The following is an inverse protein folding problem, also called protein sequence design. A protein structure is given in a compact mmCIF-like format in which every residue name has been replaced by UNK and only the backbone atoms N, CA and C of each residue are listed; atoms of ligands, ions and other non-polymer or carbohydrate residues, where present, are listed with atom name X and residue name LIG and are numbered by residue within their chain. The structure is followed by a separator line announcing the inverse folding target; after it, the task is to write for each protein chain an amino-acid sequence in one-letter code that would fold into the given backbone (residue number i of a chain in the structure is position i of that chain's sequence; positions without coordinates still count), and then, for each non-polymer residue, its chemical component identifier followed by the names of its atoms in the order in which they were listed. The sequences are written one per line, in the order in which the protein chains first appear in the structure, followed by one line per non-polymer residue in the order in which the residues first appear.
data_IF_396775946597
#
_entry.id   IF_396775946597
#
_cell.length_a   1.000
_cell.length_b   1.000
_cell.length_c   1.000
_cell.angle_alpha   90.00
_cell.angle_beta   90.00
_cell.angle_gamma   90.00
#
_symmetry.space_group_name_H-M   'P 1'
#
loop_
_entity.id
_entity.type
_entity.pdbx_description
1 polymer ?
#
# COMPACT_ATOMS: atom_id res chain seq x y z
N UNK A 1 -95.92 -38.46 5.09
CA UNK A 1 -94.91 -39.29 4.54
C UNK A 1 -93.66 -37.96 3.89
N UNK A 2 -92.29 -37.62 4.11
CA UNK A 2 -91.66 -36.73 3.64
C UNK A 2 -90.53 -36.10 4.37
N UNK A 3 -89.47 -36.84 4.28
CA UNK A 3 -88.23 -36.50 4.97
C UNK A 3 -88.11 -34.84 4.65
N UNK A 4 -87.80 -33.84 5.74
CA UNK A 4 -87.00 -32.91 5.24
C UNK A 4 -85.42 -33.09 5.92
N UNK A 5 -84.75 -32.76 5.29
CA UNK A 5 -83.29 -33.26 5.76
C UNK A 5 -82.78 -31.61 6.05
N UNK A 6 -81.92 -31.15 7.02
CA UNK A 6 -81.78 -30.26 7.35
C UNK A 6 -80.31 -29.88 6.75
N UNK A 7 -80.08 -28.88 6.08
CA UNK A 7 -78.91 -27.95 5.84
C UNK A 7 -78.36 -26.74 6.42
N UNK A 8 -77.86 -27.25 7.57
CA UNK A 8 -77.33 -26.00 8.43
C UNK A 8 -75.67 -26.93 8.88
N UNK A 9 -74.68 -27.01 8.19
CA UNK A 9 -73.29 -26.68 9.13
C UNK A 9 -72.89 -26.35 7.46
N UNK A 10 -72.03 -25.55 7.51
CA UNK A 10 -70.51 -25.55 6.56
C UNK A 10 -70.08 -23.78 6.61
N UNK A 11 -70.37 -22.72 7.40
CA UNK A 11 -69.48 -21.60 7.36
C UNK A 11 -68.88 -21.16 8.49
N UNK A 12 -67.76 -22.27 8.79
CA UNK A 12 -66.80 -21.86 9.60
C UNK A 12 -65.27 -22.89 9.57
N UNK A 13 -64.84 -21.95 8.35
CA UNK A 13 -63.47 -22.59 8.32
C UNK A 13 -62.67 -21.81 7.31
N UNK A 14 -62.66 -20.84 7.15
CA UNK A 14 -61.62 -19.92 6.28
C UNK A 14 -61.31 -18.41 6.89
N UNK A 15 -60.63 -18.54 8.38
CA UNK A 15 -60.35 -17.57 9.05
C UNK A 15 -59.08 -17.91 9.71
N UNK A 16 -57.95 -18.74 9.37
CA UNK A 16 -56.85 -19.23 9.61
C UNK A 16 -55.97 -19.51 8.14
N UNK A 17 -55.19 -18.53 7.79
CA UNK A 17 -53.95 -18.89 6.69
C UNK A 17 -53.70 -17.57 6.92
N UNK A 18 -53.57 -16.48 7.48
CA UNK A 18 -52.45 -14.78 7.26
C UNK A 18 -51.56 -14.91 8.62
N UNK A 19 -51.23 -16.55 8.67
CA UNK A 19 -49.57 -15.79 9.28
C UNK A 19 -48.55 -15.04 8.32
N UNK A 20 -48.68 -13.75 8.19
CA UNK A 20 -47.20 -13.80 7.45
C UNK A 20 -46.53 -13.77 7.88
N UNK A 21 -45.06 -14.23 7.39
CA UNK A 21 -44.06 -14.65 7.34
C UNK A 21 -43.28 -12.78 7.83
N UNK A 22 -44.12 -12.87 9.09
CA UNK A 22 -42.33 -11.44 8.89
C UNK A 22 -41.48 -11.83 8.60
N UNK A 23 -40.69 -11.57 7.85
CA UNK A 23 -38.90 -11.82 7.66
C UNK A 23 -38.57 -11.53 8.84
N UNK A 24 -38.12 -12.10 10.12
CA UNK A 24 -37.22 -11.65 10.81
C UNK A 24 -35.80 -10.95 10.35
N UNK A 25 -35.99 -9.82 10.18
CA UNK A 25 -34.92 -9.05 10.08
C UNK A 25 -33.63 -9.35 10.50
N UNK A 26 -33.47 -10.50 10.96
CA UNK A 26 -31.79 -11.01 11.34
C UNK A 26 -30.57 -9.61 11.06
N UNK A 27 -30.94 -9.15 12.47
CA UNK A 27 -29.57 -7.73 12.16
C UNK A 27 -28.62 -8.08 11.40
N UNK A 28 -29.01 -7.39 10.33
CA UNK A 28 -27.07 -7.12 9.36
C UNK A 28 -26.30 -7.80 10.17
N UNK A 29 -25.59 -8.50 10.42
CA UNK A 29 -23.91 -8.16 10.58
C UNK A 29 -23.57 -7.08 10.44
N UNK A 30 -23.02 -5.98 10.95
CA UNK A 30 -22.41 -4.72 10.86
C UNK A 30 -20.97 -5.31 10.41
N UNK A 31 -20.77 -5.40 9.12
CA UNK A 31 -19.52 -6.40 8.78
C UNK A 31 -19.08 -5.20 7.45
N UNK A 32 -17.86 -4.85 7.24
CA UNK A 32 -16.80 -4.91 6.17
C UNK A 32 -15.73 -5.76 5.77
N UNK A 33 -15.06 -6.20 4.61
CA UNK A 33 -14.78 -7.20 3.88
C UNK A 33 -13.74 -6.13 3.05
N UNK A 34 -11.85 -6.29 4.25
CA UNK A 34 -10.86 -5.70 3.48
C UNK A 34 -9.93 -6.45 3.07
N UNK A 35 -9.48 -6.36 1.75
CA UNK A 35 -8.48 -7.08 1.23
C UNK A 35 -7.12 -5.97 1.20
N UNK A 36 -6.09 -6.72 1.72
CA UNK A 36 -4.68 -5.86 1.52
C UNK A 36 -3.36 -6.67 1.20
N UNK A 37 -2.61 -5.60 0.74
CA UNK A 37 -1.27 -5.98 0.90
C UNK A 37 -0.44 -5.59 1.51
N UNK A 38 -0.55 -4.87 3.11
CA UNK A 38 0.17 -4.19 3.65
C UNK A 38 0.11 -5.24 4.71
N UNK A 39 1.37 -5.02 5.42
CA UNK A 39 1.41 -6.26 6.08
C UNK A 39 0.64 -6.53 7.44
N UNK A 40 0.32 -8.07 7.58
CA UNK A 40 -0.62 -8.45 8.58
C UNK A 40 -0.33 -7.78 9.61
N UNK A 41 0.88 -7.70 10.43
CA UNK A 41 1.75 -7.38 11.84
C UNK A 41 1.59 -6.20 12.16
N UNK A 42 1.33 -5.14 10.88
CA UNK A 42 1.09 -3.44 10.97
C UNK A 42 -0.38 -3.51 10.66
N UNK A 43 -1.34 -4.00 10.11
CA UNK A 43 -2.25 -3.68 8.76
C UNK A 43 -3.84 -4.31 10.25
N UNK A 44 -3.54 -5.13 10.90
CA UNK A 44 -4.64 -6.03 11.32
C UNK A 44 -4.46 -5.38 12.79
N UNK A 45 -3.55 -4.75 13.21
CA UNK A 45 -4.03 -4.05 14.61
C UNK A 45 -4.70 -3.03 14.46
N UNK A 46 -4.75 -2.22 13.64
CA UNK A 46 -5.78 -1.08 13.17
C UNK A 46 -6.76 -1.25 12.91
N UNK A 47 -6.86 -2.18 11.91
CA UNK A 47 -8.66 -2.96 11.80
C UNK A 47 -9.12 -3.40 12.81
N UNK A 48 -8.24 -4.00 13.86
CA UNK A 48 -9.13 -4.43 15.22
C UNK A 48 -9.38 -3.14 16.06
N UNK A 49 -8.64 -2.05 16.21
CA UNK A 49 -9.21 -0.89 17.28
C UNK A 49 -10.01 -0.48 15.83
N UNK A 50 -10.30 -0.56 14.68
CA UNK A 50 -11.92 0.35 14.11
C UNK A 50 -12.85 -0.81 14.50
N UNK A 51 -12.90 -2.03 14.56
CA UNK A 51 -13.55 -2.72 14.92
C UNK A 51 -14.07 -2.92 16.08
N UNK A 52 -13.15 -2.10 17.68
CA UNK A 52 -13.21 -2.50 18.69
C UNK A 52 -14.28 -0.78 19.08
N UNK A 53 -13.90 0.49 18.13
CA UNK A 53 -14.44 1.74 18.08
C UNK A 53 -15.63 1.58 18.20
N UNK A 54 -15.77 1.11 16.54
CA UNK A 54 -17.37 1.11 15.73
C UNK A 54 -18.29 0.12 16.09
N UNK A 55 -17.94 -1.02 16.32
CA UNK A 55 -18.95 -2.34 16.26
C UNK A 55 -18.99 -2.73 14.67
N UNK A 56 -18.02 -2.48 14.49
CA UNK A 56 -18.12 -3.07 13.09
C UNK A 56 -17.13 -4.09 12.46
N UNK A 57 -17.39 -5.62 12.30
CA UNK A 57 -16.95 -6.27 12.25
C UNK A 57 -15.65 -6.13 11.13
N UNK A 58 -14.72 -6.64 10.96
CA UNK A 58 -13.86 -6.64 10.04
C UNK A 58 -13.22 -7.77 9.50
N UNK A 59 -13.45 -8.22 8.54
CA UNK A 59 -13.39 -9.65 7.86
C UNK A 59 -12.26 -9.10 7.08
N UNK A 60 -10.45 -9.10 7.23
CA UNK A 60 -9.52 -9.09 6.49
C UNK A 60 -8.84 -10.03 5.58
N UNK A 61 -8.48 -10.37 4.80
CA UNK A 61 -7.93 -11.10 3.02
C UNK A 61 -6.09 -10.38 3.56
N UNK A 62 -5.18 -11.21 3.95
CA UNK A 62 -4.36 -10.29 3.82
C UNK A 62 -3.62 -11.27 2.53
N UNK A 63 -2.39 -10.60 1.61
CA UNK A 63 -1.57 -11.01 1.12
C UNK A 63 -0.66 -11.80 1.38
N UNK A 64 -0.18 -12.83 0.44
CA UNK A 64 1.22 -13.37 1.24
C UNK A 64 2.57 -13.25 0.79
N UNK A 65 3.46 -13.08 1.43
CA UNK A 65 4.81 -12.56 1.47
C UNK A 65 5.38 -13.99 -0.41
N UNK A 66 4.90 -14.45 -0.86
CA UNK A 66 5.19 -14.77 -2.27
C UNK A 66 4.54 -14.19 -3.31
N UNK A 67 3.43 -13.96 -2.76
CA UNK A 67 2.48 -13.48 -3.99
C UNK A 67 2.40 -11.12 -3.75
N UNK A 68 3.59 -10.68 -3.01
CA UNK A 68 2.85 -9.58 -2.50
C UNK A 68 2.60 -8.26 -3.14
N UNK A 69 1.30 -7.79 -2.61
CA UNK A 69 1.10 -6.74 -3.22
C UNK A 69 0.08 -7.27 -5.19
N UNK A 70 0.80 -8.20 -5.56
CA UNK A 70 0.19 -8.90 -6.76
C UNK A 70 -1.26 -9.98 -6.74
N UNK A 71 -1.00 -10.70 -5.68
CA UNK A 71 -1.72 -11.94 -5.49
C UNK A 71 -3.14 -11.21 -5.09
N UNK A 72 -3.35 -10.23 -3.79
CA UNK A 72 -4.68 -9.69 -3.52
C UNK A 72 -5.21 -8.96 -4.80
N UNK A 73 -4.81 -7.94 -5.49
CA UNK A 73 -4.93 -7.56 -7.10
C UNK A 73 -5.34 -8.52 -8.01
N UNK A 74 -4.66 -9.24 -8.37
CA UNK A 74 -5.22 -10.89 -9.04
C UNK A 74 -6.49 -11.12 -8.78
N UNK A 75 -6.59 -11.34 -7.73
CA UNK A 75 -8.24 -11.87 -6.45
C UNK A 75 -9.09 -10.54 -7.08
N UNK A 76 -8.86 -9.75 -7.09
CA UNK A 76 -9.97 -8.22 -7.08
C UNK A 76 -10.27 -8.45 -8.85
N UNK A 77 -9.31 -8.58 -9.78
CA UNK A 77 -9.34 -8.43 -10.67
C UNK A 77 -10.32 -9.76 -11.10
N UNK A 78 -10.25 -11.06 -10.36
CA UNK A 78 -10.91 -12.21 -10.51
C UNK A 78 -11.88 -11.79 -10.41
N UNK A 79 -12.75 -11.42 -9.21
CA UNK A 79 -13.74 -11.11 -8.59
C UNK A 79 -14.73 -10.03 -8.61
N UNK A 80 -14.33 -8.76 -10.17
CA UNK A 80 -14.65 -7.48 -10.70
C UNK A 80 -16.52 -7.57 -11.29
N UNK A 81 -16.80 -9.01 -11.66
CA UNK A 81 -18.71 -8.84 -11.92
C UNK A 81 -18.98 -9.73 -10.13
N UNK A 82 -18.51 -10.57 -9.55
CA UNK A 82 -19.14 -10.36 -8.38
C UNK A 82 -18.02 -10.22 -7.48
N UNK A 83 -17.92 -8.71 -6.66
CA UNK A 83 -16.97 -8.57 -5.55
C UNK A 83 -17.60 -8.81 -4.48
N UNK A 84 -15.96 -9.36 -3.54
CA UNK A 84 -16.15 -9.97 -2.29
C UNK A 84 -15.19 -9.01 -1.05
N UNK A 85 -14.27 -8.39 -1.61
CA UNK A 85 -14.14 -7.36 -0.92
C UNK A 85 -15.12 -5.93 -1.44
N UNK A 86 -15.05 -5.22 0.33
CA UNK A 86 -15.37 -3.69 -0.07
C UNK A 86 -14.61 -2.80 -0.05
N UNK A 87 -13.41 -2.95 0.63
CA UNK A 87 -12.16 -2.22 0.58
C UNK A 87 -10.60 -2.91 0.28
N UNK A 88 -9.80 -2.22 0.22
CA UNK A 88 -8.46 -2.96 -0.54
C UNK A 88 -7.54 -1.71 0.16
N UNK A 89 -6.87 -1.75 0.80
CA UNK A 89 -5.55 -1.32 1.73
C UNK A 89 -4.33 -1.75 0.11
N UNK A 90 -3.93 -0.86 -0.08
CA UNK A 90 -2.57 -1.33 -1.27
C UNK A 90 -1.54 -0.42 0.15
N UNK A 91 -0.33 -1.46 -0.02
CA UNK A 91 0.73 -1.14 0.31
C UNK A 91 1.53 -0.11 -0.61
N UNK A 92 1.00 0.49 -1.34
CA UNK A 92 1.31 1.43 -2.47
C UNK A 92 0.35 1.49 -3.88
N UNK A 93 0.55 3.07 -4.28
CA UNK A 93 -0.40 3.48 -5.12
C UNK A 93 -1.02 2.77 -6.57
N UNK A 94 0.49 1.82 -6.74
CA UNK A 94 0.61 1.70 -8.52
C UNK A 94 -0.90 0.89 -8.34
N UNK A 95 -1.16 -0.30 -7.30
CA UNK A 95 -1.52 -1.42 -7.39
C UNK A 95 -3.39 -0.25 -7.45
N UNK A 96 -3.50 0.64 -6.95
CA UNK A 96 -4.46 1.32 -7.12
C UNK A 96 -4.94 2.02 -8.21
N UNK A 97 -4.20 2.64 -8.71
CA UNK A 97 -3.82 3.05 -10.07
C UNK A 97 -4.67 1.79 -11.13
N UNK A 98 -3.94 0.67 -10.97
CA UNK A 98 -4.17 -0.18 -11.89
C UNK A 98 -6.06 -0.67 -11.73
N UNK A 99 -6.37 -0.96 -10.34
CA UNK A 99 -7.50 -1.09 -10.53
C UNK A 99 -8.97 -0.05 -10.63
N UNK A 100 -8.46 1.06 -10.91
CA UNK A 100 -9.21 2.57 -11.03
C UNK A 100 -9.30 1.85 -12.88
N UNK A 101 -8.15 1.92 -13.45
CA UNK A 101 -7.52 1.46 -14.70
C UNK A 101 -8.68 0.13 -15.38
N UNK A 102 -8.80 -0.81 -14.81
CA UNK A 102 -9.52 -1.90 -14.91
C UNK A 102 -11.45 -1.52 -14.39
N UNK A 103 -11.52 -0.53 -14.03
CA UNK A 103 -12.82 -0.06 -13.46
C UNK A 103 -13.45 -0.95 -12.49
N UNK A 104 -12.51 -1.29 -11.53
CA UNK A 104 -12.70 -1.54 -10.52
C UNK A 104 -12.94 -1.03 -8.82
N UNK A 105 -11.95 0.04 -8.76
CA UNK A 105 -12.25 1.14 -7.93
C UNK A 105 -13.89 2.16 -8.02
N UNK A 106 -14.10 2.20 -7.35
CA UNK A 106 -15.42 3.42 -7.17
C UNK A 106 -15.11 4.25 -6.68
N UNK A 107 -15.58 5.58 -6.83
CA UNK A 107 -15.02 7.09 -6.38
C UNK A 107 -15.68 7.34 -5.46
N UNK A 108 -14.63 7.39 -4.14
CA UNK A 108 -15.37 7.87 -3.01
C UNK A 108 -13.96 8.92 -2.33
N UNK A 109 -14.50 10.49 -2.23
CA UNK A 109 -14.00 11.53 -1.48
C UNK A 109 -14.33 11.51 -0.07
N UNK A 110 -13.27 10.93 0.63
CA UNK A 110 -13.33 11.05 2.03
C UNK A 110 -13.03 12.37 3.11
N UNK A 111 -13.93 12.79 3.49
CA UNK A 111 -13.64 13.95 4.47
C UNK A 111 -12.14 14.49 5.28
N UNK A 112 -11.30 13.20 5.50
CA UNK A 112 -10.37 12.85 5.98
C UNK A 112 -9.02 13.08 5.11
N UNK A 113 -9.31 12.97 3.72
CA UNK A 113 -8.44 13.43 2.60
C UNK A 113 -8.31 14.38 2.41
N UNK A 114 -8.67 15.71 3.34
CA UNK A 114 -9.08 17.18 2.65
C UNK A 114 -7.61 17.72 2.85
N UNK A 115 -6.99 17.04 3.71
CA UNK A 115 -5.52 17.32 4.19
C UNK A 115 -4.07 17.21 4.02
N UNK A 116 -4.23 16.06 3.02
CA UNK A 116 -3.59 15.19 2.72
C UNK A 116 -2.76 15.77 1.51
N UNK A 117 -1.79 15.87 0.96
CA UNK A 117 -1.42 16.78 -0.12
C UNK A 117 -1.86 15.79 -1.44
N UNK A 118 -1.98 17.02 -2.67
CA UNK A 118 -2.68 16.53 -3.87
C UNK A 118 -2.48 15.44 -4.28
N UNK A 119 -0.61 15.82 -4.22
CA UNK A 119 0.27 14.63 -5.06
C UNK A 119 0.01 12.98 -4.55
N UNK A 120 -0.73 12.73 -3.36
CA UNK A 120 -0.51 11.65 -3.24
C UNK A 120 -2.19 10.94 -2.93
N UNK A 121 -3.19 11.70 -3.78
CA UNK A 121 -4.39 11.48 -4.44
C UNK A 121 -4.79 11.58 -5.59
N UNK A 122 -6.03 10.39 -6.26
CA UNK A 122 -6.28 10.15 -7.22
C UNK A 122 -6.91 11.69 -7.51
N UNK A 123 -6.89 12.64 -8.71
CA UNK A 123 -7.47 13.66 -8.83
C UNK A 123 -8.88 13.10 -9.43
N UNK A 124 -9.33 12.00 -9.54
CA UNK A 124 -10.51 11.80 -9.71
C UNK A 124 -11.75 11.05 -8.32
N UNK A 125 -10.81 10.76 -7.45
CA UNK A 125 -10.93 10.29 -6.09
C UNK A 125 -11.49 8.87 -6.47
N UNK A 126 -10.79 7.66 -7.19
CA UNK A 126 -10.76 6.28 -7.01
C UNK A 126 -9.94 5.66 -5.94
N UNK A 127 -8.61 6.36 -5.55
CA UNK A 127 -8.31 6.38 -4.50
C UNK A 127 -7.73 7.16 -3.36
N UNK A 128 -7.02 6.93 -2.21
CA UNK A 128 -6.01 8.11 -1.73
C UNK A 128 -5.14 7.76 -0.93
N UNK A 129 -3.84 8.32 -0.41
CA UNK A 129 -2.83 7.49 -0.09
C UNK A 129 -3.06 8.54 1.57
N UNK A 130 -2.03 7.40 2.22
CA UNK A 130 -2.06 7.75 3.91
C UNK A 130 -0.92 7.01 4.20
N UNK A 131 -0.27 7.25 4.98
CA UNK A 131 1.05 7.04 6.08
C UNK A 131 2.10 6.09 5.08
N UNK A 132 3.30 6.71 4.48
CA UNK A 132 4.37 6.61 3.45
C UNK A 132 5.32 5.87 4.09
N UNK A 133 6.04 5.10 3.34
CA UNK A 133 7.59 5.04 3.17
C UNK A 133 8.38 5.50 2.79
N UNK A 134 9.40 6.27 3.06
CA UNK A 134 10.79 7.00 1.83
C UNK A 134 11.57 6.05 1.61
N UNK A 135 11.67 5.62 0.19
CA UNK A 135 13.09 5.40 -0.45
C UNK A 135 14.29 5.88 0.43
N UNK A 136 14.60 5.28 1.26
CA UNK A 136 15.96 5.70 1.71
C UNK A 136 17.53 4.72 1.85
N UNK A 137 18.57 5.16 1.49
CA UNK A 137 19.79 4.76 1.84
C UNK A 137 20.01 4.23 3.25
N UNK A 138 20.11 2.66 3.11
CA UNK A 138 20.35 2.79 4.36
C UNK A 138 22.30 2.49 4.22
N UNK A 139 23.11 2.65 5.22
CA UNK A 139 24.25 2.58 5.17
C UNK A 139 25.42 2.45 6.42
N UNK A 140 26.32 1.60 6.26
CA UNK A 140 27.44 1.02 7.28
C UNK A 140 27.60 1.96 8.11
N UNK A 141 27.78 1.99 9.12
CA UNK A 141 27.84 2.86 10.27
C UNK A 141 29.58 3.13 10.13
N UNK A 142 30.39 2.30 9.35
CA UNK A 142 31.61 2.47 9.79
C UNK A 142 32.33 2.93 8.70
N UNK A 143 31.31 3.01 7.48
CA UNK A 143 31.76 4.42 6.49
C UNK A 143 32.21 5.57 6.82
N UNK A 144 33.13 6.19 6.55
CA UNK A 144 33.45 7.48 6.63
C UNK A 144 32.58 8.11 5.33
N UNK A 145 32.65 9.06 5.28
CA UNK A 145 31.36 9.86 4.38
C UNK A 145 31.00 9.36 3.26
N UNK A 146 29.60 8.53 3.61
CA UNK A 146 28.64 8.19 3.05
C UNK A 146 27.83 8.79 1.96
N UNK A 147 27.26 7.92 1.34
CA UNK A 147 26.66 8.22 0.04
C UNK A 147 25.20 9.03 0.58
N UNK A 148 24.91 9.94 0.31
CA UNK A 148 23.71 10.78 0.03
C UNK A 148 22.60 10.89 -1.45
N UNK A 149 23.12 10.32 -2.12
CA UNK A 149 22.31 10.39 -3.35
C UNK A 149 22.21 9.03 -4.46
N UNK A 150 21.43 8.90 -4.95
CA UNK A 150 21.30 7.37 -5.81
C UNK A 150 22.43 7.35 -7.16
N UNK A 151 23.19 8.58 -7.09
CA UNK A 151 23.77 8.47 -8.15
C UNK A 151 25.36 7.74 -7.23
N UNK A 152 25.84 7.48 -6.37
CA UNK A 152 26.36 6.64 -5.63
C UNK A 152 26.35 5.14 -6.03
N UNK A 153 25.56 4.47 -6.97
CA UNK A 153 24.98 3.18 -7.84
C UNK A 153 25.90 3.10 -9.16
N UNK A 154 26.60 4.77 -9.16
CA UNK A 154 26.60 4.89 -10.83
C UNK A 154 28.43 5.43 -10.48
N UNK A 155 28.98 5.82 -9.11
CA UNK A 155 30.01 6.32 -9.01
C UNK A 155 30.90 4.96 -8.65
N UNK A 156 32.53 5.07 -9.63
CA UNK A 156 33.56 4.19 -9.53
C UNK A 156 34.25 4.03 -8.23
N UNK A 157 33.75 5.18 -7.36
CA UNK A 157 33.94 5.26 -5.98
C UNK A 157 33.41 3.98 -5.28
N UNK A 158 31.93 3.51 -5.39
CA UNK A 158 31.45 2.66 -4.93
C UNK A 158 31.42 0.97 -5.57
N UNK A 159 32.37 0.95 -6.35
CA UNK A 159 32.21 -0.14 -7.25
C UNK A 159 32.38 -1.49 -6.49
N UNK A 160 31.12 -2.27 -6.21
CA UNK A 160 31.07 -3.70 -5.69
C UNK A 160 30.73 -3.31 -4.26
N UNK A 161 30.35 -2.20 -4.17
CA UNK A 161 30.01 -1.38 -2.54
C UNK A 161 28.60 -1.23 -2.14
N UNK A 162 27.47 -1.09 -3.96
CA UNK A 162 26.18 -0.48 -3.22
C UNK A 162 25.21 -1.92 -3.80
N UNK A 163 24.38 -2.17 -3.51
CA UNK A 163 23.11 -3.32 -3.31
C UNK A 163 22.11 -2.75 -3.27
N UNK A 164 21.34 -3.58 -4.27
CA UNK A 164 19.62 -3.11 -4.17
C UNK A 164 18.64 -4.49 -4.39
N UNK A 165 17.62 -4.17 -3.19
CA UNK A 165 16.67 -5.66 -3.56
C UNK A 165 16.07 -5.67 -5.33
N UNK A 166 15.65 -7.03 -5.46
CA UNK A 166 15.48 -7.51 -6.69
C UNK A 166 14.75 -6.55 -7.94
N UNK A 167 14.68 -5.98 -8.75
CA UNK A 167 13.93 -4.88 -9.05
C UNK A 167 12.61 -5.34 -9.99
N UNK A 168 12.77 -6.87 -9.66
CA UNK A 168 10.85 -7.28 -10.79
C UNK A 168 9.85 -7.03 -9.58
N UNK A 169 10.42 -6.68 -8.28
CA UNK A 169 9.19 -6.79 -7.09
C UNK A 169 9.01 -5.53 -6.21
N UNK A 170 8.25 -5.45 -5.71
CA UNK A 170 8.09 -4.39 -4.56
C UNK A 170 8.22 -3.13 -5.20
N UNK A 171 8.58 -2.16 -3.70
CA UNK A 171 9.29 -0.82 -3.94
C UNK A 171 10.25 -0.44 -4.93
N UNK A 172 11.07 -1.50 -4.95
CA UNK A 172 11.95 -1.19 -5.76
C UNK A 172 11.92 -1.35 -7.23
N UNK A 173 10.72 -2.49 -7.60
CA UNK A 173 10.49 -1.30 -9.16
C UNK A 173 9.47 -0.45 -9.33
N UNK A 174 8.87 0.06 -8.43
CA UNK A 174 8.18 1.05 -8.10
C UNK A 174 9.11 2.38 -8.68
N UNK A 175 10.45 2.74 -7.92
CA UNK A 175 11.67 3.28 -7.70
C UNK A 175 11.55 3.35 -8.82
N UNK A 176 12.41 1.97 -9.64
CA UNK A 176 13.00 1.87 -11.20
C UNK A 176 11.89 2.66 -11.81
N UNK A 177 10.97 2.08 -12.33
CA UNK A 177 9.39 2.77 -12.82
C UNK A 177 9.28 4.23 -12.76
N UNK A 178 9.40 5.03 -11.78
CA UNK A 178 9.74 6.33 -11.32
C UNK A 178 10.76 7.26 -12.10
N UNK A 179 11.78 6.84 -12.31
CA UNK A 179 13.06 7.19 -12.78
C UNK A 179 12.99 7.01 -13.97
N UNK A 180 12.64 6.13 -14.78
CA UNK A 180 12.07 6.06 -16.26
C UNK A 180 11.13 7.26 -16.20
N UNK A 181 10.02 7.55 -15.51
CA UNK A 181 9.26 8.52 -15.85
C UNK A 181 9.69 9.53 -15.29
N UNK A 182 10.86 10.22 -14.42
CA UNK A 182 10.75 11.20 -14.50
C UNK A 182 12.25 11.69 -15.32
N UNK A 183 13.05 10.73 -15.71
CA UNK A 183 14.26 10.76 -16.89
C UNK A 183 14.13 10.72 -18.17
N UNK A 184 13.40 9.73 -18.33
CA UNK A 184 13.11 9.40 -19.82
C UNK A 184 13.58 7.91 -19.66
N UNK A 185 12.98 7.11 -21.18
CA UNK A 185 13.52 5.81 -21.17
C UNK A 185 15.13 5.81 -21.51
N UNK A 186 16.02 6.66 -22.05
CA UNK A 186 17.42 6.55 -22.70
C UNK A 186 18.66 6.89 -21.14
N UNK A 187 17.87 8.04 -20.62
CA UNK A 187 18.45 8.27 -19.42
C UNK A 187 18.62 7.37 -18.07
N UNK A 188 17.44 6.94 -18.12
CA UNK A 188 16.99 5.33 -16.82
C UNK A 188 17.67 4.13 -17.49
N UNK A 189 18.15 3.79 -18.61
CA UNK A 189 18.56 2.61 -18.99
C UNK A 189 19.78 2.93 -19.08
N UNK A 190 20.35 4.10 -19.10
CA UNK A 190 21.84 4.29 -19.40
C UNK A 190 22.36 4.28 -17.71
N UNK A 191 21.49 4.88 -16.56
CA UNK A 191 21.83 4.75 -15.21
C UNK A 191 21.45 2.82 -14.63
N UNK A 192 20.67 2.64 -14.95
CA UNK A 192 20.66 0.71 -14.98
C UNK A 192 22.00 0.02 -15.48
N UNK A 193 22.40 0.18 -16.30
CA UNK A 193 23.30 0.14 -17.28
C UNK A 193 24.81 0.17 -17.09
N UNK A 194 24.95 1.52 -16.09
CA UNK A 194 26.23 2.01 -15.18
C UNK A 194 26.21 1.18 -14.00
N UNK A 195 24.75 0.95 -13.53
CA UNK A 195 24.87 0.35 -12.12
C UNK A 195 25.28 -1.42 -12.42
N UNK A 196 25.16 -2.19 -13.69
CA UNK A 196 25.61 -3.47 -13.92
C UNK A 196 27.56 -3.18 -13.97
N UNK A 197 28.14 -1.95 -14.52
CA UNK A 197 29.51 -1.59 -14.81
C UNK A 197 29.72 -1.49 -13.52
N UNK A 198 29.15 -0.87 -12.78
CA UNK A 198 29.71 -0.38 -11.20
C UNK A 198 29.73 -1.79 -10.13
N UNK A 199 29.20 -2.93 -10.92
CA UNK A 199 28.74 -4.11 -9.84
C UNK A 199 27.90 -4.20 -8.64
N UNK A 200 26.52 -3.52 -8.69
CA UNK A 200 25.91 -3.49 -8.07
C UNK A 200 25.47 -4.49 -7.90
N UNK A 201 25.28 -4.95 -6.85
CA UNK A 201 24.73 -6.27 -6.05
C UNK A 201 23.31 -6.33 -6.07
N UNK A 202 22.56 -7.49 -6.06
CA UNK A 202 21.05 -7.47 -6.07
C UNK A 202 21.23 -8.64 -5.06
N UNK A 203 19.86 -8.24 -4.04
CA UNK A 203 19.12 -9.01 -2.90
C UNK A 203 17.66 -9.75 -3.04
N UNK A 204 17.08 -10.68 -2.57
CA UNK A 204 15.72 -10.78 -2.30
C UNK A 204 14.99 -9.96 -2.37
N UNK A 205 15.59 -9.38 -1.34
CA UNK A 205 14.18 -8.09 -0.06
C UNK A 205 14.82 -7.09 -0.04
N UNK A 206 14.01 -6.12 0.43
CA UNK A 206 15.00 -4.45 1.19
C UNK A 206 15.45 -4.99 2.79
N UNK A 207 14.68 -5.98 3.07
CA UNK A 207 15.16 -6.59 4.65
C UNK A 207 16.36 -7.05 4.73
N UNK A 208 16.53 -7.94 3.57
CA UNK A 208 17.75 -8.59 3.22
C UNK A 208 18.66 -7.25 2.99
N UNK A 209 18.85 -6.76 1.95
CA UNK A 209 19.95 -5.58 1.23
C UNK A 209 20.03 -4.76 3.12
N UNK A 210 19.13 -4.57 3.94
CA UNK A 210 19.54 -3.70 4.83
C UNK A 210 20.37 -4.52 5.93
N UNK A 211 20.17 -6.01 6.30
CA UNK A 211 21.03 -7.10 6.60
C UNK A 211 22.30 -7.32 6.35
N UNK A 212 22.82 -7.14 4.62
CA UNK A 212 24.03 -7.04 4.30
C UNK A 212 24.77 -5.85 4.50
N UNK A 213 23.85 -4.88 4.92
CA UNK A 213 24.61 -3.46 4.81
C UNK A 213 25.23 -3.80 6.34
N UNK A 214 24.38 -4.13 7.35
CA UNK A 214 24.39 -4.33 8.46
C UNK A 214 25.56 -4.94 9.16
N UNK A 215 25.71 -5.77 8.36
CA UNK A 215 27.23 -7.18 8.39
C UNK A 215 28.22 -6.60 7.77
N UNK A 216 28.16 -5.30 7.41
CA UNK A 216 29.27 -4.53 6.57
C UNK A 216 29.59 -5.32 5.21
N UNK A 217 28.93 -6.77 4.86
CA UNK A 217 29.04 -7.17 3.13
C UNK A 217 29.32 -5.84 2.24
N UNK A 218 27.82 -4.82 2.38
CA UNK A 218 28.14 -4.38 1.51
C UNK A 218 27.85 -2.45 2.23
N UNK A 219 28.26 -1.11 1.56
CA UNK A 219 28.52 -0.16 2.42
C UNK A 219 27.04 0.27 2.20
N UNK A 220 26.52 0.53 0.99
CA UNK A 220 24.86 0.88 1.45
C UNK A 220 23.89 0.22 0.03
N UNK A 221 22.23 0.32 0.55
CA UNK A 221 21.59 -0.23 -0.19
C UNK A 221 20.85 0.62 -0.41
N UNK A 222 19.42 1.45 -1.34
CA UNK A 222 18.35 1.68 -1.29
C UNK A 222 17.21 1.00 -1.16
N UNK A 223 16.54 1.24 0.36
CA UNK A 223 15.06 0.22 0.75
C UNK A 223 14.46 1.15 1.27
N UNK A 224 13.16 0.34 1.71
CA UNK A 224 12.28 1.28 2.66
C UNK A 224 12.77 1.84 3.92
N UNK A 225 11.94 3.12 4.36
CA UNK A 225 12.17 3.44 5.54
C UNK A 225 11.85 2.55 6.92
N UNK A 226 10.73 1.91 6.58
CA UNK A 226 10.33 0.38 7.28
C UNK A 226 11.51 -0.35 7.91
N UNK A 227 12.11 -0.73 6.45
CA UNK A 227 12.91 -1.76 7.41
C UNK A 227 14.43 -1.41 7.52
N UNK A 228 14.66 0.07 7.51
CA UNK A 228 15.97 0.61 8.00
C UNK A 228 15.41 0.91 9.50
N UNK A 229 14.21 1.49 10.08
CA UNK A 229 13.94 1.99 10.86
C UNK A 229 13.84 0.73 12.00
N UNK A 230 13.04 -0.25 11.37
CA UNK A 230 13.36 -1.68 11.88
C UNK A 230 14.51 -2.81 12.62
N UNK A 231 15.66 -2.30 11.71
CA UNK A 231 17.15 -2.81 11.87
C UNK A 231 17.63 -1.97 13.09
N UNK A 232 17.52 -0.36 13.03
CA UNK A 232 17.87 0.54 13.49
C UNK A 232 17.24 0.32 14.76
N UNK A 233 16.07 -0.21 14.74
CA UNK A 233 15.86 -0.39 16.82
C UNK A 233 16.49 -1.83 17.24
N UNK A 234 16.71 -2.55 16.44
CA UNK A 234 17.18 -3.78 16.76
C UNK A 234 18.81 -3.45 16.87
N UNK A 235 19.18 -2.52 16.95
CA UNK A 235 20.70 -1.94 17.30
C UNK A 235 21.63 -2.23 16.32
N UNK A 236 21.23 -2.50 14.93
CA UNK A 236 21.96 -3.14 14.04
C UNK A 236 23.17 -2.07 13.42
N UNK A 237 24.29 -2.20 12.63
CA UNK A 237 24.94 -1.40 12.62
C UNK A 237 25.07 -0.38 11.31
N UNK A 238 23.24 0.24 11.32
CA UNK A 238 23.31 1.25 10.15
C UNK A 238 22.77 2.64 10.79
N UNK A 239 22.95 3.32 9.29
CA UNK A 239 22.08 4.69 9.36
C UNK A 239 21.75 4.78 8.31
N UNK A 240 19.86 5.69 8.84
CA UNK A 240 19.14 5.78 7.20
C UNK A 240 19.76 7.67 6.82
N UNK A 241 19.75 7.81 5.63
CA UNK A 241 19.82 8.67 4.96
C UNK A 241 18.85 8.59 3.74
N UNK A 242 18.12 9.68 3.90
CA UNK A 242 17.34 10.31 3.05
C UNK A 242 17.69 11.11 1.68
N UNK A 243 18.23 10.42 0.55
CA UNK A 243 18.85 10.62 -0.69
C UNK A 243 18.21 11.68 -1.31
N UNK A 244 19.13 12.40 -2.09
CA UNK A 244 19.04 13.20 -3.42
C UNK A 244 17.91 14.90 -2.46
N UNK A 245 18.76 15.31 -1.70
CA UNK A 245 17.92 16.08 -0.83
C UNK A 245 18.48 17.63 -1.41
N UNK A 246 19.75 17.80 -2.15
CA UNK A 246 20.52 19.12 -2.69
C UNK A 246 19.50 19.44 -3.28
N UNK A 247 19.81 21.49 -3.75
CA UNK A 247 18.44 21.99 -4.91
C UNK A 247 18.78 21.11 -6.01
N UNK A 248 19.63 20.66 -6.78
CA UNK A 248 19.45 19.99 -8.37
C UNK A 248 18.95 18.75 -8.26
N UNK A 249 18.96 17.94 -7.30
CA UNK A 249 18.78 16.78 -7.40
C UNK A 249 17.04 16.31 -6.97
N UNK A 250 16.60 15.25 -7.74
CA UNK A 250 15.16 14.74 -7.92
C UNK A 250 14.17 14.52 -6.29
N UNK A 251 15.06 14.48 -5.29
CA UNK A 251 14.50 14.29 -3.71
C UNK A 251 14.04 12.58 -3.80
N UNK A 252 13.64 12.50 -2.47
CA UNK A 252 13.61 11.16 -2.01
C UNK A 252 12.43 10.88 -2.83
N UNK A 253 12.39 9.38 -3.04
CA UNK A 253 11.04 9.08 -3.80
C UNK A 253 10.08 8.79 -2.16
N UNK A 254 8.75 9.02 -1.94
CA UNK A 254 7.75 8.85 -0.81
C UNK A 254 6.56 7.81 -2.00
N UNK A 255 6.55 6.82 -0.83
CA UNK A 255 5.32 5.74 -1.67
C UNK A 255 4.42 5.43 -0.19
N UNK A 256 3.18 6.29 -0.32
CA UNK A 256 2.19 6.11 0.53
C UNK A 256 1.71 5.01 0.72
N UNK A 257 1.01 4.32 1.42
CA UNK A 257 -0.34 3.10 0.97
C UNK A 257 -1.50 3.99 0.15
N UNK A 258 -2.22 3.10 0.00
CA UNK A 258 -3.44 3.50 -0.74
C UNK A 258 -4.75 3.22 -0.24
N UNK A 259 -5.66 3.37 -0.06
CA UNK A 259 -6.72 2.85 0.15
C UNK A 259 -7.81 3.21 -1.02
N UNK A 260 -8.59 2.44 -1.91
CA UNK A 260 -9.73 1.92 -2.75
C UNK A 260 -11.12 1.64 -1.66
N UNK A 261 -12.33 2.17 -2.63
CA UNK A 261 -13.58 1.98 -2.44
C UNK A 261 -13.60 0.48 -3.58
N UNK A 262 -14.11 -0.22 -3.21
CA UNK A 262 -14.30 -1.74 -4.59
C UNK A 262 -15.98 -1.13 -5.41
N UNK A 263 -15.76 -0.89 -6.65
CA UNK A 263 -17.06 -0.86 -7.28
C UNK A 263 -18.17 -1.95 -6.79
N UNK A 264 -19.38 -1.62 -6.67
CA UNK A 264 -20.18 -2.67 -6.11
C UNK A 264 -19.99 -3.22 -4.79
N UNK A 265 -19.38 -2.99 -3.77
CA UNK A 265 -19.10 -3.21 -2.33
C UNK A 265 -20.01 -3.84 -1.85
N UNK A 266 -20.16 -4.89 -1.23
CA UNK A 266 -21.57 -5.46 -0.42
C UNK A 266 -22.12 -4.73 0.79
N UNK A 267 -20.86 -3.70 1.27
CA UNK A 267 -21.30 -3.22 2.53
C UNK A 267 -20.57 -1.62 2.15
N UNK A 268 -21.14 -0.73 1.50
CA UNK A 268 -20.43 0.33 0.97
C UNK A 268 -20.63 1.46 2.07
N UNK A 269 -21.53 1.84 3.37
CA UNK A 269 -21.73 2.59 4.24
C UNK A 269 -20.28 2.26 5.17
N UNK A 270 -20.31 0.72 5.19
CA UNK A 270 -18.91 0.37 6.26
C UNK A 270 -18.12 0.64 6.22
N UNK A 271 -17.90 0.13 4.77
CA UNK A 271 -16.32 0.55 3.81
C UNK A 271 -16.46 1.99 3.79
N UNK A 272 -16.70 3.19 3.03
CA UNK A 272 -16.56 4.45 4.03
C UNK A 272 -16.04 4.97 5.03
N UNK A 273 -16.70 4.46 6.06
CA UNK A 273 -16.43 4.63 7.87
C UNK A 273 -14.86 3.71 7.88
N UNK A 274 -15.23 2.92 7.23
CA UNK A 274 -13.07 2.16 7.26
C UNK A 274 -12.47 3.23 6.42
N UNK A 275 -12.83 3.89 5.32
CA UNK A 275 -12.17 4.34 4.68
C UNK A 275 -11.70 5.89 5.40
N UNK A 276 -12.71 6.47 5.90
CA UNK A 276 -12.51 7.59 6.92
C UNK A 276 -11.30 7.12 7.65
N UNK A 277 -11.43 6.23 8.86
CA UNK A 277 -10.79 5.73 9.52
C UNK A 277 -9.40 5.65 9.43
N UNK A 278 -9.12 4.77 8.17
CA UNK A 278 -7.81 4.28 7.82
C UNK A 278 -7.26 6.01 7.69
N UNK A 279 -7.86 6.80 7.04
CA UNK A 279 -7.53 8.24 6.19
C UNK A 279 -7.35 9.13 7.09
N UNK A 280 -7.64 9.04 8.64
CA UNK A 280 -7.52 10.06 9.78
C UNK A 280 -6.01 10.31 10.56
N UNK A 281 -5.85 11.03 10.89
CA UNK A 281 -3.85 11.60 11.74
C UNK A 281 -4.03 10.83 12.57
N UNK A 282 -5.32 10.28 13.04
CA UNK A 282 -4.83 9.60 14.52
C UNK A 282 -4.49 7.94 14.14
N UNK A 283 -4.98 7.18 13.03
CA UNK A 283 -4.15 6.10 12.48
C UNK A 283 -2.86 6.75 11.39
N UNK A 284 -2.91 7.34 11.21
CA UNK A 284 -1.34 7.35 10.46
C UNK A 284 -0.31 8.16 11.69
N UNK A 285 -0.64 8.61 13.01
CA UNK A 285 0.01 8.49 14.14
C UNK A 285 0.17 7.01 14.76
N UNK A 286 -0.52 6.00 15.19
CA UNK A 286 -0.45 4.62 14.89
C UNK A 286 0.75 3.99 14.29
N UNK A 287 0.28 4.24 13.30
CA UNK A 287 1.21 3.33 11.87
C UNK A 287 2.74 4.70 11.98
N UNK A 288 2.85 5.55 12.36
CA UNK A 288 4.01 6.35 12.45
C UNK A 288 5.01 5.77 13.86
N UNK A 289 4.52 5.32 15.06
CA UNK A 289 4.62 4.66 16.19
C UNK A 289 4.88 3.22 16.26
N UNK A 290 4.06 2.51 15.10
CA UNK A 290 4.39 1.32 15.14
C UNK A 290 5.84 0.94 14.77
N UNK A 291 6.35 -0.45 14.16
CA UNK A 291 7.81 -0.87 13.84
C UNK A 291 7.83 -0.82 12.63
N UNK A 292 7.00 -0.71 12.04
CA UNK A 292 6.99 0.03 10.71
C UNK A 292 7.28 1.58 10.26
N UNK A 293 6.74 2.14 11.12
CA UNK A 293 7.78 3.57 11.29
C UNK A 293 7.33 4.84 10.03
N UNK A 294 6.21 4.55 9.51
CA UNK A 294 5.41 5.48 8.60
C UNK A 294 5.24 6.81 8.98
N UNK A 295 5.56 7.47 7.54
CA UNK A 295 5.83 8.63 7.77
C UNK A 295 4.44 8.82 8.08
N UNK A 296 3.45 10.24 8.60
CA UNK A 296 2.18 10.62 8.09
C UNK A 296 2.16 12.14 7.00
N UNK A 297 1.06 11.70 6.28
CA UNK A 297 0.95 12.45 5.06
C UNK A 297 0.24 13.70 5.49
N UNK A 298 -0.42 13.63 6.64
CA UNK A 298 -1.10 14.71 7.26
C UNK A 298 -0.31 15.86 8.15
N UNK A 299 -0.08 16.93 8.05
CA UNK A 299 0.91 17.79 8.62
C UNK A 299 0.61 17.87 10.25
N UNK A 300 1.64 18.13 11.10
CA UNK A 300 1.71 17.99 12.78
C UNK A 300 1.12 16.64 13.28
N UNK A 301 1.21 16.02 12.56
CA UNK A 301 1.21 14.41 13.47
C UNK A 301 2.01 14.30 14.05
N UNK A 302 2.07 13.66 15.45
CA UNK A 302 3.27 13.37 16.07
C UNK A 302 4.06 12.17 15.14
N UNK A 303 5.30 11.93 15.51
CA UNK A 303 6.15 11.35 14.84
C UNK A 303 7.51 10.31 15.79
N UNK A 304 7.94 9.47 15.67
CA UNK A 304 9.19 9.03 16.37
C UNK A 304 10.22 9.77 15.73
N UNK A 305 11.39 9.83 17.25
CA UNK A 305 12.93 10.26 16.39
C UNK A 305 13.49 9.98 14.92
N UNK A 306 13.34 8.78 14.99
CA UNK A 306 14.12 7.84 13.96
C UNK A 306 13.55 8.03 12.23
N UNK A 307 12.12 9.26 12.71
CA UNK A 307 12.12 8.99 10.89
C UNK A 307 11.71 10.61 11.01
N UNK A 308 11.41 11.13 9.56
CA UNK A 308 11.65 12.92 9.59
C UNK A 308 9.97 12.95 8.94
N UNK A 309 9.56 14.47 9.58
CA UNK A 309 7.89 15.13 9.15
C UNK A 309 8.06 14.96 7.80
N UNK A 310 7.58 14.89 6.88
CA UNK A 310 6.99 14.86 5.42
C UNK A 310 7.96 16.02 4.74
N UNK A 311 7.26 16.97 5.22
CA UNK A 311 7.89 18.49 5.47
C UNK A 311 9.22 18.82 5.43
N UNK A 312 10.01 18.28 5.84
CA UNK A 312 11.36 18.16 6.50
C UNK A 312 11.97 17.09 4.90
N UNK A 313 11.43 16.74 3.82
CA UNK A 313 11.86 15.78 3.27
C UNK A 313 11.68 16.64 2.06
N UNK A 314 12.51 17.04 0.96
CA UNK A 314 12.55 16.92 -0.46
C UNK A 314 12.19 15.52 -1.55
N UNK A 315 10.48 15.61 -1.61
CA UNK A 315 10.06 14.62 -2.43
C UNK A 315 10.39 14.88 -3.51
N UNK A 316 10.05 13.39 -4.28
CA UNK A 316 10.43 13.14 -5.64
C UNK A 316 8.65 13.13 -6.35
N UNK A 317 8.61 14.10 -7.17
CA UNK A 317 7.31 14.36 -7.76
C UNK A 317 7.39 13.27 -8.38
N UNK A 318 6.00 12.71 -8.76
CA UNK A 318 5.60 11.65 -9.73
C UNK A 318 4.25 11.66 -9.61
N UNK A 319 4.11 11.05 -11.48
CA UNK A 319 3.03 10.70 -11.37
C UNK A 319 2.49 9.38 -11.63
N UNK A 320 1.37 8.90 -10.53
CA UNK A 320 1.35 7.19 -10.03
C UNK A 320 0.48 7.07 -11.48
N UNK A 321 0.03 7.51 -12.27
CA UNK A 321 -0.70 7.02 -12.95
C UNK A 321 -0.06 6.28 -14.38
N UNK A 322 1.28 7.60 -14.62
CA UNK A 322 2.23 7.55 -15.82
C UNK A 322 3.22 6.26 -15.14
N UNK A 323 3.93 6.52 -13.90
CA UNK A 323 4.81 5.01 -13.17
C UNK A 323 3.83 4.23 -13.41
N UNK A 324 2.43 3.99 -12.96
CA UNK A 324 1.78 2.08 -13.38
C UNK A 324 1.99 1.77 -15.11
N UNK A 325 1.28 2.57 -15.44
CA UNK A 325 1.83 2.32 -17.31
C UNK A 325 3.88 1.84 -17.42
N UNK A 326 4.55 2.51 -16.40
CA UNK A 326 5.61 2.41 -17.19
C UNK A 326 6.27 0.83 -16.74
N UNK A 327 5.84 0.77 -15.55
CA UNK A 327 6.05 -0.44 -14.42
C UNK A 327 5.71 -1.42 -15.06
N UNK A 328 4.47 -1.43 -16.27
CA UNK A 328 4.42 -3.00 -16.79
C UNK A 328 4.89 -2.70 -18.13
N UNK A 329 5.47 -1.56 -18.78
CA UNK A 329 6.17 -1.80 -19.92
C UNK A 329 7.79 -1.92 -20.10
N UNK A 330 8.49 -1.85 -19.02
CA UNK A 330 9.57 -1.89 -18.06
C UNK A 330 10.30 -3.15 -17.99
N UNK A 331 8.66 -4.11 -17.16
CA UNK A 331 9.23 -5.84 -17.14
C UNK A 331 9.88 -6.26 -17.79
N UNK A 332 9.74 -6.53 -19.25
CA UNK A 332 10.83 -7.78 -19.88
C UNK A 332 12.12 -6.92 -19.86
N UNK A 333 12.37 -5.30 -19.78
CA UNK A 333 13.93 -4.80 -19.82
C UNK A 333 14.31 -5.65 -18.45
N UNK A 334 13.41 -5.53 -17.34
CA UNK A 334 14.17 -5.43 -15.62
C UNK A 334 13.97 -6.60 -15.82
N UNK A 335 13.86 -8.22 -16.63
CA UNK A 335 13.61 -9.42 -16.13
C UNK A 335 15.60 -9.34 -17.12
N UNK A 336 15.80 -9.06 -18.28
CA UNK A 336 17.02 -9.11 -18.88
C UNK A 336 18.20 -8.11 -17.91
N UNK A 337 17.47 -7.39 -17.70
CA UNK A 337 18.85 -6.88 -16.40
C UNK A 337 19.34 -7.77 -15.31
N UNK A 338 18.50 -8.14 -14.39
CA UNK A 338 18.37 -9.26 -13.66
C UNK A 338 19.34 -10.78 -14.29
N UNK A 339 19.44 -11.19 -15.25
CA UNK A 339 19.54 -12.37 -16.30
C UNK A 339 18.67 -13.45 -16.02
N UNK A 340 17.24 -12.66 -16.64
CA UNK A 340 16.49 -13.97 -16.39
C UNK A 340 15.73 -13.34 -18.07
#
# INVERSE_FOLDING_TARGET
MKREINIALFCVFSALAWMGCAKRDRPSVREVVVYTSEDQVFSEPILKDFERETGIKVRAVFDTEEAKSTGVMNRLIAEKDNPQADVFWANEPIRAEVLKQKGIAEIYRSPQAEAIPEIYRDPEGYWTGFSARARVLVVNKQIQDPPTTIHAYTDPKWKGQGLIANPLFGTTTVHIAALFSKWGDEKARAFMASMKTNAVGVSTSNGESADFVASGRYAFSLVDSDDAVSRMRQGKSIEMVYPDQGPDEPGCLIVPNAVVLIKGARHPDNARKLIDYLLSPETERKLAFADCAQIPLHSGVEIPKEIKALEAIKVMPIDYARVAEILQAIQPYLKEWVGL
#
